data_IF_029196592621
#
_entry.id   IF_029196592621
#
_cell.length_a   1.000
_cell.length_b   1.000
_cell.length_c   1.000
_cell.angle_alpha   90.00
_cell.angle_beta   90.00
_cell.angle_gamma   90.00
#
_symmetry.space_group_name_H-M   'P 1'
#
loop_
_entity.id
_entity.type
_entity.pdbx_description
1 polymer ?
#
# COMPACT_ATOMS: atom_id res chain seq x y z
N UNK A 1 -3.62 29.19 -8.21
CA UNK A 1 -4.36 28.53 -7.43
C UNK A 1 -3.94 27.57 -6.51
N UNK A 2 -2.72 27.17 -5.49
CA UNK A 2 -2.01 25.92 -5.15
C UNK A 2 -3.71 24.86 -4.94
N UNK A 3 -3.36 23.85 -6.07
CA UNK A 3 -4.33 22.94 -5.42
C UNK A 3 -4.41 22.16 -4.09
N UNK A 4 -4.81 21.31 -4.13
CA UNK A 4 -5.33 20.60 -2.55
C UNK A 4 -4.62 19.11 -3.12
N UNK A 5 -3.93 19.18 -2.47
CA UNK A 5 -2.93 17.93 -2.67
C UNK A 5 -2.96 16.36 -1.57
N UNK A 6 -3.76 16.10 -1.68
CA UNK A 6 -3.94 14.90 -0.48
C UNK A 6 -2.94 13.57 -0.66
N UNK A 7 -2.06 13.53 0.06
CA UNK A 7 -1.48 12.31 0.43
C UNK A 7 -2.35 10.99 0.59
N UNK A 8 -2.15 9.83 0.08
CA UNK A 8 -2.61 8.71 0.69
C UNK A 8 -1.83 7.86 0.16
N UNK A 9 -1.82 6.77 0.21
CA UNK A 9 -1.69 5.24 -0.33
C UNK A 9 -2.94 4.64 -1.19
N UNK A 10 -2.30 4.59 -2.45
CA UNK A 10 -3.00 3.58 -3.54
C UNK A 10 -2.16 2.43 -3.81
N UNK A 11 -3.07 1.30 -3.92
CA UNK A 11 -2.59 0.03 -4.51
C UNK A 11 -2.78 0.01 -5.79
N UNK A 12 -1.60 -0.48 -6.62
CA UNK A 12 -1.03 0.08 -7.96
C UNK A 12 -1.55 -1.89 -8.49
N UNK A 13 -1.93 -1.42 -9.91
CA UNK A 13 -2.69 -2.76 -10.99
C UNK A 13 -2.13 -3.20 -11.15
N UNK A 14 -0.53 -3.07 -11.30
CA UNK A 14 0.82 -3.67 -12.28
C UNK A 14 1.25 -5.00 -11.27
N UNK A 15 1.23 -4.68 -10.10
CA UNK A 15 1.48 -5.65 -9.16
C UNK A 15 0.57 -5.69 -7.57
N UNK A 16 -0.17 -5.10 -7.29
CA UNK A 16 -0.94 -4.86 -6.15
C UNK A 16 -0.17 -4.65 -4.74
N UNK A 17 0.80 -3.64 -4.73
CA UNK A 17 1.53 -3.04 -4.02
C UNK A 17 0.95 -1.71 -3.24
N UNK A 18 1.45 -1.05 -2.51
CA UNK A 18 0.64 -0.11 -1.56
C UNK A 18 1.72 0.85 -1.65
N UNK A 19 1.47 2.08 -2.69
CA UNK A 19 2.51 3.19 -2.61
C UNK A 19 2.04 4.19 -2.22
N UNK A 20 2.58 5.58 -1.43
CA UNK A 20 2.45 6.62 -0.99
C UNK A 20 2.29 7.22 -2.48
N UNK A 21 1.08 8.31 -2.71
CA UNK A 21 0.33 9.05 -3.89
C UNK A 21 0.21 10.14 -3.39
N UNK A 22 -0.02 11.12 -4.15
CA UNK A 22 -0.36 12.67 -4.16
C UNK A 22 -1.67 12.44 -5.17
N UNK A 23 -2.98 12.74 -4.59
CA UNK A 23 -4.19 13.03 -5.88
C UNK A 23 -4.30 14.29 -5.84
N UNK A 24 -4.47 14.52 -7.14
CA UNK A 24 -4.92 15.99 -7.88
C UNK A 24 -6.19 15.75 -8.46
N UNK A 25 -7.34 16.80 -8.90
CA UNK A 25 -8.05 17.06 -9.65
C UNK A 25 -7.47 17.69 -11.01
N UNK A 26 -8.10 17.23 -12.08
CA UNK A 26 -8.28 17.39 -13.01
C UNK A 26 -9.19 18.25 -13.68
N UNK A 27 -9.07 19.08 -14.82
CA UNK A 27 -10.19 20.50 -14.67
C UNK A 27 -11.54 20.01 -15.36
N UNK A 28 -11.21 18.40 -16.08
CA UNK A 28 -12.09 17.83 -16.91
C UNK A 28 -13.13 16.68 -15.92
N UNK A 29 -12.40 17.38 -14.46
CA UNK A 29 -13.25 15.98 -13.44
C UNK A 29 -12.60 14.33 -13.13
N UNK A 30 -11.22 14.52 -14.12
CA UNK A 30 -10.19 13.24 -14.02
C UNK A 30 -9.36 13.27 -12.57
N UNK A 31 -9.29 12.34 -12.36
CA UNK A 31 -8.45 12.55 -11.26
C UNK A 31 -6.99 11.52 -11.57
N UNK A 32 -5.90 12.62 -11.00
CA UNK A 32 -4.48 12.48 -11.21
C UNK A 32 -3.63 11.63 -9.68
N UNK A 33 -3.14 10.61 -9.64
CA UNK A 33 -2.63 9.80 -9.27
C UNK A 33 -1.24 9.71 -9.44
N UNK A 34 -0.29 10.82 -8.32
CA UNK A 34 0.96 11.07 -9.02
C UNK A 34 1.74 10.16 -7.80
N UNK A 35 2.65 8.99 -8.09
CA UNK A 35 3.61 8.74 -7.09
C UNK A 35 5.03 9.28 -6.32
N UNK A 36 4.83 9.43 -5.16
CA UNK A 36 5.50 10.03 -4.39
C UNK A 36 7.21 9.76 -4.61
N UNK A 37 7.88 10.14 -4.84
CA UNK A 37 9.69 10.37 -5.03
C UNK A 37 9.54 9.52 -6.55
N UNK A 38 8.85 9.34 -7.30
CA UNK A 38 8.64 8.73 -8.72
C UNK A 38 8.77 9.77 -9.95
N UNK A 39 9.30 9.42 -10.66
CA UNK A 39 9.16 10.40 -12.06
C UNK A 39 7.36 10.29 -12.08
N UNK A 40 7.08 11.52 -12.64
CA UNK A 40 5.86 12.01 -13.09
C UNK A 40 5.21 11.62 -14.32
N UNK A 41 6.26 10.70 -15.01
CA UNK A 41 5.75 9.61 -16.22
C UNK A 41 5.12 8.41 -15.66
N UNK A 42 5.31 7.85 -14.43
CA UNK A 42 4.37 7.02 -13.79
C UNK A 42 3.08 7.30 -13.40
N UNK A 43 2.99 8.43 -13.53
CA UNK A 43 1.82 9.30 -13.06
C UNK A 43 0.65 8.29 -13.77
N UNK A 44 -0.41 8.28 -12.84
CA UNK A 44 -1.75 7.31 -13.24
C UNK A 44 -3.05 8.68 -13.36
N UNK A 45 -3.52 8.76 -14.76
CA UNK A 45 -4.75 9.58 -14.65
C UNK A 45 -6.10 8.27 -15.05
N UNK A 46 -6.94 8.37 -14.19
CA UNK A 46 -7.99 8.25 -14.14
C UNK A 46 -8.86 9.17 -14.88
N UNK A 47 -9.53 8.61 -15.99
CA UNK A 47 -10.77 9.11 -16.47
C UNK A 47 -11.92 9.09 -16.04
N UNK A 48 -12.84 9.93 -15.94
CA UNK A 48 -14.26 9.67 -14.83
C UNK A 48 -15.63 8.81 -15.93
N UNK A 49 -15.18 9.22 -17.12
CA UNK A 49 -15.88 8.18 -18.60
C UNK A 49 -15.56 7.00 -18.57
N UNK A 50 -14.29 6.55 -18.29
CA UNK A 50 -14.18 5.06 -18.12
C UNK A 50 -14.69 4.38 -17.00
N UNK A 51 -15.49 4.56 -16.17
CA UNK A 51 -16.12 3.91 -15.45
C UNK A 51 -17.57 3.28 -15.40
N UNK A 52 -17.96 1.79 -15.76
CA UNK A 52 -19.16 2.15 -16.41
C UNK A 52 -20.39 1.65 -15.70
N UNK A 53 -19.60 1.88 -14.19
CA UNK A 53 -20.82 1.27 -13.21
C UNK A 53 -20.46 1.50 -11.87
N UNK A 54 -21.28 1.96 -11.21
CA UNK A 54 -21.31 1.62 -9.64
C UNK A 54 -20.20 1.18 -8.74
N UNK A 55 -20.34 -0.11 -9.46
CA UNK A 55 -19.48 -1.22 -9.32
C UNK A 55 -18.04 -1.28 -9.08
N UNK A 56 -17.58 -0.83 -10.30
CA UNK A 56 -16.05 -0.16 -10.64
C UNK A 56 -15.73 1.09 -9.94
N UNK A 57 -16.60 2.14 -9.68
CA UNK A 57 -16.05 3.46 -8.81
C UNK A 57 -15.88 2.61 -7.34
N UNK A 58 -16.69 1.58 -7.02
CA UNK A 58 -16.68 1.35 -5.59
C UNK A 58 -14.98 0.42 -5.38
N UNK A 59 -14.46 -0.09 -6.65
CA UNK A 59 -13.70 -1.20 -6.60
C UNK A 59 -12.76 -0.15 -6.60
N UNK A 60 -12.09 0.39 -7.46
CA UNK A 60 -11.35 1.85 -7.56
C UNK A 60 -11.26 3.04 -6.36
N UNK A 61 -12.15 3.11 -5.86
CA UNK A 61 -11.68 3.77 -4.52
C UNK A 61 -11.01 2.60 -3.04
N UNK A 62 -11.46 1.29 -3.27
CA UNK A 62 -11.02 0.52 -2.46
C UNK A 62 -9.86 0.25 -2.55
N UNK A 63 -8.76 0.79 -3.82
CA UNK A 63 -7.56 0.95 -4.29
C UNK A 63 -6.98 1.91 -3.04
N UNK A 64 -8.11 3.25 -2.80
CA UNK A 64 -6.83 3.99 -1.75
C UNK A 64 -6.98 4.00 -0.46
N UNK A 65 -6.21 4.31 0.53
CA UNK A 65 -6.44 4.00 1.63
C UNK A 65 -5.51 5.43 2.30
N UNK A 66 -5.75 5.88 3.81
CA UNK A 66 -5.01 6.55 4.54
C UNK A 66 -3.29 6.10 4.75
N UNK A 67 -2.15 7.05 4.82
CA UNK A 67 -0.93 6.36 4.74
C UNK A 67 -0.71 5.36 5.65
N UNK A 68 -0.62 4.34 5.49
CA UNK A 68 0.24 3.82 6.57
C UNK A 68 0.97 3.77 7.64
N UNK A 69 0.87 3.55 9.05
CA UNK A 69 1.67 3.84 10.31
C UNK A 69 2.80 3.21 11.05
N UNK A 70 4.37 3.49 10.57
CA UNK A 70 4.84 2.59 11.36
C UNK A 70 4.59 2.25 12.63
N UNK A 71 4.90 0.96 12.77
CA UNK A 71 4.52 0.20 14.01
C UNK A 71 5.62 0.81 14.76
N UNK A 72 5.74 1.42 15.87
CA UNK A 72 7.12 1.83 16.71
C UNK A 72 7.37 0.55 17.88
N UNK A 73 8.62 0.59 18.07
CA UNK A 73 9.14 -0.45 18.87
C UNK A 73 8.19 -0.82 19.98
N UNK A 74 7.55 0.08 20.99
CA UNK A 74 6.73 -0.27 22.08
C UNK A 74 5.24 -0.72 21.45
N UNK A 75 4.50 -0.36 20.25
CA UNK A 75 3.42 -0.91 19.83
C UNK A 75 3.90 -2.91 18.81
N UNK A 76 5.04 -2.86 19.19
CA UNK A 76 5.45 -4.25 18.22
C UNK A 76 4.88 -5.37 19.53
N UNK A 77 4.10 -4.98 20.80
CA UNK A 77 3.33 -6.06 21.25
C UNK A 77 2.57 -6.03 21.13
N UNK A 78 1.55 -5.18 20.73
CA UNK A 78 0.18 -5.09 19.70
C UNK A 78 -0.22 -6.05 18.90
N UNK A 79 1.15 -6.38 18.22
CA UNK A 79 0.95 -7.08 17.35
C UNK A 79 0.35 -8.51 17.62
N UNK A 80 -0.19 -9.26 17.22
CA UNK A 80 -0.97 -10.75 16.93
C UNK A 80 -1.40 -11.29 16.21
N UNK A 81 -1.00 -12.92 16.28
CA UNK A 81 -1.99 -13.60 15.12
C UNK A 81 -2.96 -13.45 14.67
N UNK A 82 -3.40 -13.30 13.55
CA UNK A 82 -4.77 -12.96 12.60
C UNK A 82 -4.66 -11.65 12.10
N UNK A 83 -3.64 -10.57 12.37
CA UNK A 83 -3.93 -9.16 13.05
C UNK A 83 -3.73 -8.51 10.99
N UNK A 84 -4.10 -7.73 10.23
CA UNK A 84 -3.90 -7.92 8.72
C UNK A 84 -2.79 -6.27 9.15
N UNK A 85 -1.47 -6.63 8.65
CA UNK A 85 -0.68 -5.42 8.77
C UNK A 85 -0.10 -5.22 7.43
N UNK A 86 0.66 -3.67 7.21
CA UNK A 86 0.77 -3.23 5.50
C UNK A 86 2.79 -3.83 5.44
N UNK A 87 3.19 -5.02 4.83
CA UNK A 87 4.89 -5.48 5.15
C UNK A 87 5.32 -4.64 4.10
N UNK A 88 6.59 -4.18 4.26
CA UNK A 88 7.78 -4.39 3.21
C UNK A 88 8.30 -5.86 2.83
N UNK A 89 8.39 -6.19 1.62
CA UNK A 89 8.71 -6.82 1.03
C UNK A 89 9.66 -7.06 0.49
N UNK A 90 10.99 -7.25 0.40
CA UNK A 90 12.26 -7.03 0.08
C UNK A 90 12.79 -8.27 -1.37
N UNK A 91 12.67 -7.35 -2.29
CA UNK A 91 13.38 -8.13 -3.61
C UNK A 91 14.58 -8.33 -3.71
N UNK A 92 15.24 -9.50 -4.46
CA UNK A 92 16.45 -9.65 -4.84
C UNK A 92 17.38 -8.82 -5.81
N UNK A 93 16.76 -7.63 -6.07
CA UNK A 93 16.79 -6.48 -7.28
C UNK A 93 17.13 -5.23 -5.91
N UNK A 94 16.77 -5.57 -4.71
CA UNK A 94 17.30 -4.38 -3.43
C UNK A 94 15.27 -3.85 -3.35
N UNK A 95 14.50 -3.98 -4.52
CA UNK A 95 13.36 -3.19 -4.59
C UNK A 95 12.52 -4.00 -3.28
N UNK A 96 11.94 -2.79 -2.29
CA UNK A 96 11.22 -2.51 -1.18
C UNK A 96 9.71 -2.29 -2.02
N UNK A 97 8.60 -3.55 -1.37
CA UNK A 97 7.34 -2.79 -1.80
C UNK A 97 6.36 -3.04 -0.76
N UNK A 98 5.39 -2.49 -0.20
CA UNK A 98 4.63 -2.94 1.06
C UNK A 98 3.87 -3.26 0.33
N UNK A 99 3.42 -4.98 0.81
CA UNK A 99 1.75 -5.42 1.00
C UNK A 99 0.80 -5.29 1.70
N UNK A 100 -0.28 -5.89 2.05
CA UNK A 100 -1.46 -6.62 3.10
C UNK A 100 -1.17 -7.96 3.55
N UNK A 101 -0.43 -8.24 4.71
CA UNK A 101 -0.38 -9.26 5.32
C UNK A 101 -0.38 -9.51 6.42
N UNK A 102 -1.47 -11.14 6.48
CA UNK A 102 -1.90 -11.62 7.60
C UNK A 102 -0.47 -11.87 8.62
N UNK A 103 -0.48 -11.87 10.03
CA UNK A 103 0.29 -12.45 10.69
C UNK A 103 -0.16 -13.66 11.37
N UNK A 104 1.46 -14.83 11.01
CA UNK A 104 0.56 -16.30 11.98
C UNK A 104 1.34 -16.37 12.68
N UNK A 105 2.50 -16.38 12.93
CA UNK A 105 3.29 -16.40 13.91
C UNK A 105 4.23 -15.22 14.47
N UNK A 106 4.17 -14.90 15.52
CA UNK A 106 4.38 -13.94 16.50
C UNK A 106 5.62 -14.67 17.26
N UNK A 107 7.56 -14.66 16.89
CA UNK A 107 7.94 -15.65 17.75
C UNK A 107 8.64 -14.02 18.32
N UNK A 108 8.15 -13.41 19.08
CA UNK A 108 8.29 -12.47 20.26
C UNK A 108 10.27 -12.73 20.68
N UNK A 109 11.18 -11.80 20.06
CA UNK A 109 12.66 -11.77 20.46
C UNK A 109 12.86 -10.33 19.20
N UNK A 110 13.18 -9.58 20.46
CA UNK A 110 13.76 -8.22 19.24
C UNK A 110 14.52 -8.23 17.96
N UNK A 111 15.04 -9.43 17.55
CA UNK A 111 16.06 -9.57 16.46
C UNK A 111 15.01 -10.54 15.63
N UNK A 112 14.34 -11.69 15.66
CA UNK A 112 13.43 -12.81 15.14
C UNK A 112 12.42 -12.41 13.86
N UNK A 113 12.52 -12.80 13.10
CA UNK A 113 11.90 -12.12 11.60
C UNK A 113 10.33 -12.81 12.16
N UNK A 114 9.36 -12.30 11.89
CA UNK A 114 7.95 -12.26 11.60
C UNK A 114 7.72 -13.38 10.29
N UNK A 115 6.68 -14.44 10.52
CA UNK A 115 6.70 -14.95 9.65
C UNK A 115 4.48 -15.05 9.43
N UNK A 116 4.53 -14.12 8.30
CA UNK A 116 3.28 -13.67 7.82
C UNK A 116 3.32 -14.25 6.18
N UNK A 117 2.39 -14.53 6.07
CA UNK A 117 1.38 -14.65 4.98
C UNK A 117 0.70 -13.50 4.18
N UNK A 118 1.12 -13.32 2.24
CA UNK A 118 1.01 -12.63 1.94
C UNK A 118 -0.94 -12.47 1.90
N UNK A 119 -1.72 -11.72 1.83
CA UNK A 119 -3.50 -11.63 1.24
C UNK A 119 -3.62 -11.68 -0.26
N UNK A 120 -2.54 -11.54 -1.01
CA UNK A 120 -2.42 -12.07 -2.42
C UNK A 120 -1.86 -12.59 -3.14
N UNK A 121 -1.36 -12.82 -4.46
CA UNK A 121 -1.15 -13.97 -5.32
C UNK A 121 0.42 -13.71 -5.41
N UNK A 122 1.39 -14.22 -4.36
CA UNK A 122 2.61 -14.35 -4.16
C UNK A 122 2.69 -15.46 -3.37
N UNK A 123 3.31 -15.89 -3.79
CA UNK A 123 4.08 -17.45 -2.84
C UNK A 123 5.32 -17.08 -3.12
N UNK A 124 6.22 -16.67 -1.79
CA UNK A 124 7.62 -16.93 -1.45
C UNK A 124 7.83 -16.72 -0.12
N UNK A 125 8.93 -17.16 0.16
CA UNK A 125 9.33 -17.04 1.73
C UNK A 125 9.77 -15.60 1.42
N UNK A 126 9.13 -14.50 2.09
CA UNK A 126 9.46 -13.33 1.95
C UNK A 126 10.39 -13.11 3.35
N UNK A 127 11.04 -12.40 3.17
CA UNK A 127 12.22 -11.10 4.26
C UNK A 127 11.24 -10.11 5.06
N UNK A 128 10.22 -10.11 5.78
CA UNK A 128 9.28 -9.02 6.45
C UNK A 128 10.61 -7.99 7.30
N UNK A 129 10.70 -7.22 6.91
CA UNK A 129 12.20 -6.34 7.33
C UNK A 129 10.96 -4.76 8.06
N UNK A 130 9.98 -4.54 7.71
CA UNK A 130 9.25 -3.51 8.26
C UNK A 130 7.37 -3.67 8.35
N UNK A 131 7.30 -3.34 9.26
CA UNK A 131 5.22 -3.46 9.73
C UNK A 131 4.89 -2.01 9.87
N UNK A 132 3.74 -1.84 9.03
CA UNK A 132 3.00 -0.52 9.06
C UNK A 132 1.56 -1.00 9.32
N UNK A 133 0.69 -0.26 10.28
CA UNK A 133 -0.58 -0.30 10.78
C UNK A 133 -1.24 0.13 9.75
N UNK A 134 -2.27 -0.48 8.75
CA UNK A 134 -3.39 -0.33 7.79
C UNK A 134 -4.25 0.32 8.26
#
# INVERSE_FOLDING_TARGET
MSGVEYTVEFRAYSDDAWYSVNLSPEPDGDLRVSYTNISKKCDNVFHARNFSSWKEVEEFKGRFRKVSKQLQDEECRSVVNGMIVCACCEFINGDCRFYDARVKEFKGRLIGGLAMEGVGKGSGKEHYSTLRRV
#
